data_IF_074674724973
#
_entry.id   IF_074674724973
#
_cell.length_a   1.000
_cell.length_b   1.000
_cell.length_c   1.000
_cell.angle_alpha   90.00
_cell.angle_beta   90.00
_cell.angle_gamma   90.00
#
_symmetry.space_group_name_H-M   'P 1'
#
loop_
_entity.id
_entity.type
_entity.pdbx_description
1 polymer ?
#
# COMPACT_ATOMS: atom_id res chain seq x y z
N UNK A 1 5.96 22.52 -32.08
CA UNK A 1 6.99 22.32 -32.81
C UNK A 1 6.85 21.80 -33.93
N UNK A 2 7.34 22.26 -34.94
CA UNK A 2 8.04 21.92 -36.40
C UNK A 2 8.91 20.88 -36.32
N UNK A 3 8.93 20.54 -37.74
CA UNK A 3 10.07 19.69 -37.88
C UNK A 3 11.71 20.63 -38.36
N UNK A 4 12.79 20.25 -36.95
CA UNK A 4 13.33 21.49 -37.29
C UNK A 4 13.88 22.63 -35.82
N UNK A 5 12.52 22.19 -34.90
CA UNK A 5 12.38 22.97 -34.18
C UNK A 5 13.13 22.62 -32.70
N UNK A 6 14.54 23.60 -31.94
CA UNK A 6 14.68 22.50 -30.92
C UNK A 6 13.85 22.39 -29.88
N UNK A 7 14.24 21.39 -29.18
CA UNK A 7 13.52 20.84 -27.74
C UNK A 7 13.72 22.12 -26.97
N UNK A 8 13.29 22.59 -26.53
CA UNK A 8 13.59 23.38 -25.34
C UNK A 8 13.63 23.41 -23.84
N UNK A 9 13.82 23.31 -23.13
CA UNK A 9 14.40 23.06 -22.16
C UNK A 9 13.01 23.57 -20.73
N UNK A 10 12.57 24.25 -21.41
CA UNK A 10 11.32 24.21 -20.90
C UNK A 10 10.28 23.14 -20.83
N UNK A 11 10.04 22.36 -22.35
CA UNK A 11 9.72 21.25 -22.45
C UNK A 11 9.82 19.48 -22.05
N UNK A 12 11.26 20.05 -22.09
CA UNK A 12 12.03 18.73 -21.35
C UNK A 12 11.46 18.75 -19.70
N UNK A 13 11.94 19.95 -19.12
CA UNK A 13 11.76 19.95 -17.52
C UNK A 13 9.89 19.85 -17.35
N UNK A 14 9.25 19.95 -18.40
CA UNK A 14 8.22 20.08 -17.78
C UNK A 14 7.65 18.10 -17.88
N UNK A 15 7.96 17.47 -18.55
CA UNK A 15 8.15 16.11 -18.87
C UNK A 15 8.22 15.27 -17.85
N UNK A 16 9.44 15.79 -17.24
CA UNK A 16 10.65 15.23 -16.51
C UNK A 16 9.82 15.82 -15.24
N UNK A 17 9.27 17.07 -14.98
CA UNK A 17 8.15 16.73 -13.19
C UNK A 17 7.06 16.38 -13.67
N UNK A 18 6.60 15.91 -14.36
CA UNK A 18 5.44 15.03 -15.02
C UNK A 18 5.72 13.57 -14.40
N UNK A 19 6.91 13.05 -14.74
CA UNK A 19 7.36 11.75 -14.52
C UNK A 19 7.55 11.81 -13.10
N UNK A 20 8.17 13.04 -12.45
CA UNK A 20 9.10 12.94 -11.04
C UNK A 20 7.75 12.63 -10.09
N UNK A 21 6.82 13.75 -10.50
CA UNK A 21 5.30 13.67 -9.58
C UNK A 21 5.05 12.18 -9.26
N UNK A 22 4.86 11.20 -10.63
CA UNK A 22 4.55 10.00 -10.14
C UNK A 22 5.75 8.90 -9.58
N UNK A 23 6.99 9.19 -10.01
CA UNK A 23 7.50 8.46 -9.39
C UNK A 23 9.18 8.35 -9.03
N UNK A 24 9.22 10.19 -8.95
CA UNK A 24 10.03 10.99 -8.07
C UNK A 24 10.38 11.10 -6.59
N UNK A 25 11.06 12.16 -6.48
CA UNK A 25 11.38 12.20 -4.82
C UNK A 25 10.21 13.48 -4.84
N UNK A 26 9.48 13.85 -5.02
CA UNK A 26 8.48 14.63 -4.52
C UNK A 26 7.10 14.35 -3.53
N UNK A 27 6.59 15.25 -3.38
CA UNK A 27 5.61 14.36 -1.85
C UNK A 27 4.09 13.61 -2.87
N UNK A 28 4.03 13.51 -3.73
CA UNK A 28 3.24 12.27 -4.53
C UNK A 28 4.08 11.54 -5.39
N UNK A 29 5.00 11.15 -5.04
CA UNK A 29 6.12 10.05 -6.24
C UNK A 29 6.82 8.89 -5.12
N UNK A 30 7.82 8.31 -6.12
CA UNK A 30 7.74 7.11 -5.13
C UNK A 30 9.13 7.29 -4.47
N UNK A 31 9.51 7.74 -4.66
CA UNK A 31 11.06 8.43 -4.39
C UNK A 31 12.19 8.16 -5.17
N UNK A 32 12.23 7.49 -6.25
CA UNK A 32 13.47 7.33 -7.01
C UNK A 32 14.02 8.68 -7.65
N UNK A 33 14.98 7.99 -7.91
CA UNK A 33 15.69 9.32 -8.82
C UNK A 33 16.13 9.20 -9.96
N UNK A 34 15.62 10.10 -10.48
CA UNK A 34 14.90 10.27 -12.15
C UNK A 34 16.99 10.20 -12.54
N UNK A 35 16.88 9.48 -13.82
CA UNK A 35 17.89 9.20 -14.80
C UNK A 35 17.91 10.09 -15.61
N UNK A 36 17.26 11.36 -16.20
CA UNK A 36 16.98 12.88 -16.64
C UNK A 36 17.56 13.88 -15.63
N UNK A 37 18.48 14.70 -15.62
CA UNK A 37 18.64 15.58 -15.22
C UNK A 37 17.90 16.63 -15.20
N UNK A 38 18.15 17.93 -14.43
CA UNK A 38 17.11 19.31 -14.80
C UNK A 38 18.31 19.89 -16.28
N UNK A 39 17.38 20.11 -16.99
CA UNK A 39 18.28 20.91 -17.65
C UNK A 39 18.55 23.20 -17.49
N UNK A 40 19.29 23.28 -17.65
CA UNK A 40 19.40 24.83 -17.30
C UNK A 40 18.79 25.40 -18.79
N UNK A 41 17.73 26.66 -18.62
CA UNK A 41 17.23 27.19 -19.85
C UNK A 41 17.89 27.55 -21.09
N UNK A 42 19.26 27.75 -20.58
CA UNK A 42 20.55 28.06 -21.26
C UNK A 42 21.03 26.65 -21.81
N UNK A 43 20.88 25.87 -21.49
CA UNK A 43 21.69 24.47 -22.11
C UNK A 43 20.58 23.95 -23.46
N UNK A 44 21.01 23.07 -23.85
CA UNK A 44 20.67 22.66 -25.15
C UNK A 44 20.20 21.09 -24.27
N UNK A 45 18.71 20.63 -24.94
CA UNK A 45 18.51 19.05 -24.37
C UNK A 45 19.17 18.63 -25.39
N UNK A 46 20.33 17.48 -24.95
CA UNK A 46 21.15 16.53 -25.64
C UNK A 46 20.23 15.43 -25.97
N UNK A 47 20.62 14.41 -26.45
CA UNK A 47 20.33 12.85 -27.16
C UNK A 47 19.83 11.90 -25.53
N UNK A 48 21.17 12.22 -25.18
CA UNK A 48 21.33 11.30 -23.71
C UNK A 48 19.97 11.74 -22.54
N UNK A 49 19.65 12.96 -22.73
CA UNK A 49 19.36 13.55 -21.64
C UNK A 49 17.38 13.30 -22.66
N UNK A 50 17.06 13.32 -23.42
CA UNK A 50 15.97 12.59 -24.30
C UNK A 50 16.05 11.04 -24.21
N UNK A 51 16.69 10.25 -24.23
CA UNK A 51 17.02 9.04 -23.98
C UNK A 51 16.90 8.89 -22.24
N UNK A 52 17.29 9.26 -21.50
CA UNK A 52 17.30 9.31 -19.99
C UNK A 52 15.77 9.44 -19.85
N UNK A 53 14.91 10.22 -20.38
CA UNK A 53 13.64 10.87 -20.18
C UNK A 53 12.91 9.22 -20.63
N UNK A 54 13.12 9.10 -21.58
CA UNK A 54 12.01 8.24 -22.20
C UNK A 54 12.15 6.29 -20.90
N UNK A 55 13.45 6.74 -20.64
CA UNK A 55 13.73 5.33 -19.56
C UNK A 55 13.12 5.36 -18.40
N UNK A 56 12.97 6.77 -18.10
CA UNK A 56 12.14 7.22 -16.70
C UNK A 56 10.80 7.32 -16.76
N UNK A 57 10.24 7.52 -17.87
CA UNK A 57 8.71 7.34 -18.61
C UNK A 57 8.42 5.67 -18.70
N UNK A 58 9.51 4.72 -19.15
CA UNK A 58 9.06 3.95 -19.65
C UNK A 58 9.11 3.02 -17.99
N UNK A 59 10.13 3.28 -16.77
CA UNK A 59 9.93 2.91 -15.70
C UNK A 59 8.57 3.20 -15.01
N UNK A 60 8.23 4.49 -15.13
CA UNK A 60 7.24 4.69 -14.72
C UNK A 60 5.95 4.06 -14.76
N UNK A 61 5.69 3.80 -16.29
CA UNK A 61 4.71 3.19 -17.14
C UNK A 61 4.85 1.73 -16.73
N UNK A 62 5.83 0.58 -16.81
CA UNK A 62 5.82 -0.67 -16.00
C UNK A 62 5.30 -0.51 -14.50
N UNK A 63 5.61 0.64 -13.83
CA UNK A 63 5.73 0.07 -12.64
C UNK A 63 3.99 0.62 -12.22
N UNK A 64 3.77 1.54 -12.94
CA UNK A 64 1.97 1.43 -12.86
C UNK A 64 1.06 0.51 -13.29
N UNK A 65 1.70 -0.25 -14.50
CA UNK A 65 0.38 -0.79 -15.36
C UNK A 65 0.93 -2.37 -15.19
N UNK A 66 2.45 -2.22 -15.32
CA UNK A 66 3.37 -3.79 -15.35
C UNK A 66 3.45 -3.96 -16.60
N UNK A 67 3.04 -3.18 -17.74
CA UNK A 67 3.47 -2.88 -19.50
C UNK A 67 3.47 -2.21 -19.82
N UNK A 68 4.26 -1.91 -20.94
CA UNK A 68 4.77 -0.73 -21.92
C UNK A 68 3.81 -1.11 -22.98
N UNK A 69 3.42 0.30 -24.29
CA UNK A 69 3.33 0.30 -25.39
C UNK A 69 4.75 -0.45 -26.23
N UNK A 70 4.87 -1.62 -27.17
CA UNK A 70 5.60 -1.99 -27.33
C UNK A 70 6.20 -1.32 -28.30
N UNK A 71 5.39 -0.56 -29.43
CA UNK A 71 6.11 0.40 -29.98
C UNK A 71 6.77 1.78 -30.08
N UNK A 72 6.84 1.84 -28.31
CA UNK A 72 7.52 2.98 -28.02
C UNK A 72 9.11 2.49 -28.25
N UNK A 73 10.03 2.94 -29.12
CA UNK A 73 11.32 2.82 -28.77
C UNK A 73 12.16 4.15 -28.42
N UNK A 74 13.49 3.85 -27.47
CA UNK A 74 13.78 4.15 -27.08
C UNK A 74 14.83 5.59 -28.07
N UNK A 75 14.69 6.90 -27.98
CA UNK A 75 15.89 7.21 -29.19
C UNK A 75 17.03 6.91 -28.88
N UNK A 76 17.98 6.67 -29.61
CA UNK A 76 19.05 6.56 -29.82
C UNK A 76 19.81 7.99 -30.50
N UNK A 77 21.40 7.92 -30.09
CA UNK A 77 22.23 8.67 -30.36
C UNK A 77 22.10 8.93 -32.35
N UNK A 78 21.63 10.21 -32.91
CA UNK A 78 21.74 9.94 -34.25
C UNK A 78 20.52 10.29 -34.61
N UNK A 79 19.65 9.66 -34.26
CA UNK A 79 17.85 9.53 -34.11
C UNK A 79 17.38 10.97 -34.37
N UNK A 80 16.42 11.01 -35.12
CA UNK A 80 15.79 12.65 -35.15
C UNK A 80 14.42 12.12 -34.15
N UNK A 81 14.26 13.07 -33.17
CA UNK A 81 13.23 12.40 -32.69
C UNK A 81 12.35 13.69 -33.17
N UNK A 82 11.15 13.21 -33.94
CA UNK A 82 9.93 13.03 -34.74
C UNK A 82 8.68 13.81 -34.16
N UNK A 83 8.21 14.73 -34.72
CA UNK A 83 7.15 15.25 -34.12
C UNK A 83 5.82 14.27 -34.72
N UNK A 84 5.74 13.50 -35.75
CA UNK A 84 4.58 12.49 -36.40
C UNK A 84 4.70 11.05 -35.74
N UNK A 85 3.26 10.75 -35.56
CA UNK A 85 2.96 9.76 -34.79
C UNK A 85 1.93 8.66 -34.78
N UNK A 86 1.92 8.45 -36.26
CA UNK A 86 1.48 7.43 -36.83
C UNK A 86 2.43 5.95 -37.28
N UNK A 87 3.88 6.26 -37.79
CA UNK A 87 4.35 5.41 -38.20
C UNK A 87 6.05 5.65 -37.74
N UNK A 88 6.67 6.89 -36.84
CA UNK A 88 7.63 6.74 -36.50
C UNK A 88 7.29 6.47 -35.01
N UNK A 89 7.96 5.23 -34.44
CA UNK A 89 8.32 4.89 -33.33
C UNK A 89 8.68 5.65 -32.37
N UNK A 90 9.88 6.73 -32.83
CA UNK A 90 10.47 7.73 -31.66
C UNK A 90 9.90 9.16 -32.01
N UNK A 91 8.29 8.85 -31.99
CA UNK A 91 7.93 10.50 -32.06
C UNK A 91 7.64 11.31 -31.00
N UNK A 92 7.97 11.95 -30.68
CA UNK A 92 7.64 12.84 -29.25
C UNK A 92 6.18 12.98 -28.96
N UNK A 93 5.41 12.87 -30.38
CA UNK A 93 4.01 12.76 -29.81
C UNK A 93 3.50 11.74 -29.06
N UNK A 94 4.21 10.86 -29.77
CA UNK A 94 3.57 9.38 -28.89
C UNK A 94 3.99 9.33 -27.52
N UNK A 95 5.44 9.92 -27.21
CA UNK A 95 6.08 10.02 -25.73
C UNK A 95 5.12 11.43 -24.94
N UNK A 96 4.39 12.09 -25.83
CA UNK A 96 3.59 13.11 -24.79
C UNK A 96 2.05 12.47 -24.46
N UNK A 97 1.61 11.19 -25.23
CA UNK A 97 0.76 11.04 -25.02
C UNK A 97 0.99 9.67 -24.04
N UNK A 98 1.65 9.09 -23.88
CA UNK A 98 2.41 8.26 -22.71
C UNK A 98 2.47 8.84 -21.63
N UNK A 99 3.36 9.92 -21.42
CA UNK A 99 3.29 10.81 -20.92
C UNK A 99 2.40 11.30 -20.02
N UNK A 100 1.29 12.26 -20.41
CA UNK A 100 -0.25 12.26 -19.99
C UNK A 100 -0.93 11.06 -19.34
N UNK A 101 -0.50 9.72 -20.13
CA UNK A 101 -1.12 8.92 -19.57
C UNK A 101 -0.94 8.43 -17.96
N UNK A 102 0.62 8.70 -18.03
CA UNK A 102 2.07 8.39 -16.91
C UNK A 102 0.97 8.98 -15.52
N UNK A 103 0.58 10.55 -16.29
CA UNK A 103 0.29 11.68 -15.25
C UNK A 103 -0.91 11.31 -14.50
N UNK A 104 -1.98 11.54 -15.58
CA UNK A 104 -3.33 11.13 -14.99
C UNK A 104 -3.49 9.52 -14.47
N UNK A 105 -2.57 8.75 -14.43
CA UNK A 105 -3.31 7.73 -14.13
C UNK A 105 -2.42 7.57 -12.48
N UNK A 106 -1.68 8.55 -11.89
CA UNK A 106 -1.86 8.61 -10.71
C UNK A 106 -3.04 9.34 -10.14
N UNK A 107 -4.00 10.18 -10.52
CA UNK A 107 -4.67 10.61 -10.07
C UNK A 107 -5.62 9.16 -9.81
N UNK A 108 -5.35 8.31 -10.49
CA UNK A 108 -6.41 7.28 -10.64
C UNK A 108 -5.85 6.11 -10.24
N UNK A 109 -4.67 6.42 -9.42
CA UNK A 109 -4.38 4.89 -8.11
C UNK A 109 -5.11 4.96 -7.04
N UNK A 110 -5.71 4.29 -6.93
CA UNK A 110 -6.76 3.90 -5.85
C UNK A 110 -5.94 2.23 -5.51
N UNK A 111 -5.62 2.28 -4.43
CA UNK A 111 -4.57 0.87 -4.22
C UNK A 111 -6.26 -0.57 -4.21
N UNK A 112 -7.09 -0.24 -4.70
CA UNK A 112 -8.27 -1.25 -4.81
C UNK A 112 -8.27 -1.78 -6.54
N UNK A 113 -7.97 -0.47 -7.43
CA UNK A 113 -8.17 -0.80 -8.90
C UNK A 113 -6.60 -1.51 -9.39
N UNK A 114 -5.96 -2.07 -8.49
CA UNK A 114 -4.58 -2.87 -8.84
C UNK A 114 -4.11 -2.57 -10.32
N UNK A 115 -3.44 -2.10 -10.78
CA UNK A 115 -2.83 -1.78 -12.29
C UNK A 115 -1.48 -2.20 -11.74
N UNK A 116 -1.00 -2.44 -10.77
CA UNK A 116 0.40 -3.75 -10.14
C UNK A 116 0.19 -4.60 -10.43
N UNK A 117 0.65 -5.48 -11.31
CA UNK A 117 0.61 -6.69 -11.27
C UNK A 117 1.65 -7.56 -9.69
N UNK A 118 0.50 -8.38 -9.18
CA UNK A 118 1.11 -8.43 -8.02
C UNK A 118 2.00 -9.39 -7.67
N UNK A 119 2.68 -9.84 -8.74
CA UNK A 119 4.23 -10.20 -9.09
C UNK A 119 5.46 -8.95 -8.84
N UNK A 120 4.31 -8.21 -8.73
CA UNK A 120 6.06 -6.46 -8.28
C UNK A 120 5.48 -6.26 -6.85
N UNK A 121 5.16 -6.76 -6.13
CA UNK A 121 4.88 -6.89 -4.40
C UNK A 121 5.58 -8.00 -4.11
N UNK A 122 6.09 -7.51 -1.83
CA UNK A 122 6.67 -8.66 -1.68
C UNK A 122 5.76 -8.60 -0.22
N UNK A 123 5.30 -9.60 0.57
CA UNK A 123 4.84 -9.44 1.81
C UNK A 123 5.46 -10.12 2.89
N UNK A 124 5.91 -9.40 3.94
CA UNK A 124 7.11 -9.66 5.04
C UNK A 124 6.04 -9.53 5.96
N UNK A 125 5.88 -10.55 7.20
CA UNK A 125 5.58 -10.45 8.46
C UNK A 125 6.14 -9.35 9.26
N UNK A 126 5.25 -8.40 9.91
CA UNK A 126 5.46 -7.17 10.43
C UNK A 126 5.98 -7.74 12.12
N UNK A 127 4.62 -8.37 12.48
CA UNK A 127 4.11 -9.05 13.55
C UNK A 127 3.25 -10.21 13.72
N UNK A 128 3.76 -11.04 14.56
CA UNK A 128 2.40 -12.18 14.64
C UNK A 128 2.54 -12.55 16.03
N UNK A 129 1.79 -12.76 16.98
CA UNK A 129 1.71 -12.73 18.40
C UNK A 129 -0.03 -13.38 18.93
N UNK A 130 0.22 -14.37 19.46
CA UNK A 130 -0.54 -15.30 19.57
C UNK A 130 -0.89 -15.39 21.01
N UNK A 131 -2.01 -15.86 21.53
CA UNK A 131 -2.69 -16.34 23.55
C UNK A 131 -3.39 -17.44 23.24
N UNK A 132 -3.20 -18.13 23.86
CA UNK A 132 -3.69 -19.75 23.87
C UNK A 132 -4.97 -19.58 25.27
N UNK A 133 -6.44 -19.66 24.87
CA UNK A 133 -7.21 -19.51 25.82
C UNK A 133 -7.25 -20.70 26.75
N UNK A 134 -6.83 -21.51 26.70
CA UNK A 134 -6.38 -22.88 28.04
C UNK A 134 -5.38 -21.97 28.99
N UNK A 135 -4.33 -22.05 28.60
CA UNK A 135 -3.29 -21.37 29.57
C UNK A 135 -3.28 -20.12 29.96
N UNK A 136 -4.02 -18.97 29.15
CA UNK A 136 -3.87 -17.61 29.31
C UNK A 136 -5.44 -17.02 29.01
N UNK A 137 -6.55 -18.02 29.69
CA UNK A 137 -8.17 -17.31 29.40
C UNK A 137 -7.92 -15.77 29.18
N UNK A 138 -9.34 -16.07 28.28
CA UNK A 138 -10.02 -14.38 27.84
C UNK A 138 -11.17 -14.62 27.38
N UNK A 139 -11.83 -13.55 27.03
CA UNK A 139 -13.49 -13.36 26.47
C UNK A 139 -14.09 -13.33 28.07
N UNK A 140 -13.94 -13.22 29.18
CA UNK A 140 -15.18 -13.14 30.33
C UNK A 140 -14.52 -11.75 30.93
N UNK A 141 -15.47 -11.50 31.67
CA UNK A 141 -15.52 -10.10 32.97
C UNK A 141 -14.59 -10.63 33.78
N UNK A 142 -14.23 -11.88 34.64
CA UNK A 142 -13.50 -12.44 35.27
C UNK A 142 -12.00 -12.96 34.65
N UNK A 143 -11.34 -12.81 33.52
CA UNK A 143 -10.47 -13.00 33.28
C UNK A 143 -9.91 -11.30 32.09
N UNK A 144 -10.04 -11.75 31.18
CA UNK A 144 -9.73 -10.49 30.16
C UNK A 144 -10.46 -10.47 28.90
N UNK A 145 -11.55 -9.52 28.94
CA UNK A 145 -12.68 -9.26 27.85
C UNK A 145 -12.17 -8.56 26.39
N UNK A 146 -10.75 -7.70 26.84
CA UNK A 146 -10.20 -7.20 25.64
C UNK A 146 -8.94 -7.58 25.57
N UNK A 147 -8.01 -8.01 24.71
CA UNK A 147 -6.89 -8.52 24.35
C UNK A 147 -6.46 -7.56 22.90
N UNK A 148 -5.57 -6.89 23.33
CA UNK A 148 -4.73 -5.93 21.78
C UNK A 148 -3.21 -6.74 21.22
N UNK A 149 -3.57 -5.94 20.10
CA UNK A 149 -1.64 -5.83 19.49
C UNK A 149 -1.77 -4.69 19.08
N UNK A 150 -0.73 -3.87 19.46
CA UNK A 150 -0.30 -2.41 19.12
C UNK A 150 0.66 -2.88 18.35
N UNK A 151 1.27 -1.97 17.28
CA UNK A 151 2.34 -2.15 16.37
C UNK A 151 2.63 -0.55 16.52
N UNK A 152 3.95 -0.38 16.62
CA UNK A 152 4.47 1.40 15.95
C UNK A 152 5.56 0.93 14.47
N UNK A 153 5.26 1.46 13.57
CA UNK A 153 5.69 1.57 12.12
C UNK A 153 6.71 2.68 12.27
N UNK A 154 7.71 2.76 12.13
CA UNK A 154 8.89 3.71 12.28
C UNK A 154 9.39 3.96 10.88
N UNK A 155 9.11 4.81 9.67
CA UNK A 155 9.92 4.69 8.49
C UNK A 155 10.95 6.46 8.88
N UNK A 156 12.38 5.90 7.65
CA UNK A 156 13.38 6.93 7.76
C UNK A 156 13.21 8.54 7.99
N UNK A 157 12.23 8.89 7.24
CA UNK A 157 11.85 10.24 6.93
C UNK A 157 10.45 10.34 6.78
N UNK A 158 9.83 11.75 6.55
CA UNK A 158 8.45 11.74 6.75
C UNK A 158 8.20 11.80 4.67
N UNK A 159 9.64 11.42 3.90
CA UNK A 159 9.03 11.29 2.80
C UNK A 159 9.11 9.74 2.34
N UNK A 160 9.78 8.97 2.89
CA UNK A 160 9.62 7.48 2.79
C UNK A 160 8.40 6.92 3.14
N UNK A 161 7.91 7.01 4.48
CA UNK A 161 6.24 7.05 4.58
C UNK A 161 5.28 7.55 3.51
N UNK A 162 5.22 8.72 2.89
CA UNK A 162 4.53 9.27 1.63
C UNK A 162 5.27 8.15 0.32
N UNK A 163 6.04 7.95 0.58
CA UNK A 163 6.88 6.73 -0.82
C UNK A 163 6.16 5.99 -0.55
N UNK A 164 6.14 5.02 0.84
CA UNK A 164 5.51 3.43 0.90
C UNK A 164 4.45 3.53 0.13
N UNK A 165 3.20 4.20 0.63
CA UNK A 165 1.92 4.66 0.53
C UNK A 165 1.63 5.02 -0.84
N UNK A 166 2.73 5.66 -1.81
CA UNK A 166 1.97 6.27 -2.95
C UNK A 166 2.71 5.06 -3.84
N UNK A 167 3.25 4.30 -3.66
CA UNK A 167 4.00 3.27 -4.40
C UNK A 167 3.17 2.17 -4.30
N UNK A 168 1.99 1.98 -3.62
CA UNK A 168 0.97 1.00 -3.34
C UNK A 168 1.20 0.22 -2.10
N UNK A 169 1.68 0.39 -1.59
CA UNK A 169 2.35 0.01 -0.09
C UNK A 169 0.95 -0.37 0.81
N UNK A 170 0.77 -1.21 1.44
CA UNK A 170 -0.49 -1.81 2.57
C UNK A 170 0.28 -2.10 3.48
N UNK A 171 -0.48 -1.49 4.98
CA UNK A 171 -0.37 -2.54 6.25
C UNK A 171 -1.23 -3.41 6.28
N UNK A 172 -1.32 -4.81 6.26
CA UNK A 172 -2.16 -5.72 6.21
C UNK A 172 -2.67 -6.46 7.50
N UNK A 173 -3.30 -6.70 7.95
CA UNK A 173 -4.09 -6.74 9.51
C UNK A 173 -4.74 -8.42 8.99
N UNK A 174 -4.69 -9.56 9.80
CA UNK A 174 -5.48 -10.13 9.82
C UNK A 174 -5.34 -11.23 11.57
N UNK A 175 -6.27 -12.07 11.51
CA UNK A 175 -6.21 -12.86 12.68
C UNK A 175 -7.01 -14.43 12.56
N UNK A 176 -6.71 -15.34 13.29
CA UNK A 176 -6.92 -16.51 13.39
C UNK A 176 -7.58 -16.78 14.74
N UNK A 177 -8.38 -18.04 14.98
CA UNK A 177 -8.56 -18.79 16.06
C UNK A 177 -8.44 -20.13 15.47
N UNK A 178 -7.67 -20.90 16.18
CA UNK A 178 -7.31 -22.00 16.21
C UNK A 178 -7.69 -22.92 17.42
N UNK A 179 -8.46 -24.27 16.70
CA UNK A 179 -8.62 -25.27 17.93
C UNK A 179 -9.82 -24.70 18.44
N UNK A 180 -10.58 -24.39 17.79
CA UNK A 180 -11.71 -23.66 18.58
C UNK A 180 -12.88 -24.52 19.27
N UNK A 181 -13.18 -24.36 20.55
CA UNK A 181 -14.27 -24.93 20.66
C UNK A 181 -15.68 -24.53 21.61
N UNK A 182 -16.43 -24.95 21.85
CA UNK A 182 -17.61 -24.18 22.20
C UNK A 182 -18.55 -22.95 21.21
N UNK A 183 -19.78 -22.65 21.77
CA UNK A 183 -20.36 -22.23 21.02
C UNK A 183 -19.42 -19.98 20.67
N UNK A 184 -19.73 -19.77 21.69
CA UNK A 184 -18.76 -18.59 21.33
C UNK A 184 -17.12 -18.40 20.96
N UNK A 185 -16.50 -19.76 20.97
CA UNK A 185 -14.91 -19.94 20.67
C UNK A 185 -15.49 -19.94 18.84
N UNK A 186 -16.37 -20.75 18.65
CA UNK A 186 -16.55 -20.77 17.22
C UNK A 186 -17.15 -20.05 16.36
N UNK A 187 -17.79 -18.86 17.15
CA UNK A 187 -18.18 -17.42 16.60
C UNK A 187 -17.29 -16.82 16.22
N UNK A 188 -16.12 -16.74 17.38
CA UNK A 188 -15.10 -16.37 16.91
C UNK A 188 -14.15 -16.65 15.73
N UNK A 189 -14.01 -17.54 15.46
CA UNK A 189 -13.58 -18.47 14.32
C UNK A 189 -14.14 -17.92 12.91
N UNK A 190 -15.25 -17.84 13.31
CA UNK A 190 -16.02 -17.84 11.87
C UNK A 190 -16.09 -16.61 11.57
N UNK A 191 -16.24 -15.57 12.62
CA UNK A 191 -16.13 -13.97 12.89
C UNK A 191 -14.88 -13.81 12.05
N UNK A 192 -13.34 -14.32 12.06
CA UNK A 192 -12.01 -13.71 11.81
C UNK A 192 -11.80 -14.54 10.49
N UNK A 193 -12.23 -15.66 10.40
CA UNK A 193 -12.09 -16.73 9.14
C UNK A 193 -13.19 -15.36 7.98
N UNK A 194 -14.44 -15.30 7.98
CA UNK A 194 -14.99 -14.28 7.24
C UNK A 194 -14.23 -13.08 7.02
N UNK A 195 -13.65 -12.29 8.03
CA UNK A 195 -12.99 -11.24 7.96
C UNK A 195 -11.48 -11.63 6.65
N UNK A 196 -10.70 -12.29 6.64
CA UNK A 196 -9.72 -12.41 5.79
C UNK A 196 -8.70 -11.60 6.55
N UNK A 197 -8.09 -10.70 5.34
CA UNK A 197 -7.24 -10.44 5.46
C UNK A 197 -7.64 -8.44 5.62
N UNK A 198 -7.32 -7.72 5.96
CA UNK A 198 -7.78 -6.23 6.01
C UNK A 198 -6.61 -5.39 5.57
N UNK A 199 -6.83 -4.59 4.70
CA UNK A 199 -5.60 -3.69 3.92
C UNK A 199 -5.80 -2.75 3.90
N UNK A 200 -4.81 -1.84 5.23
CA UNK A 200 -4.99 -0.78 5.36
C UNK A 200 -3.76 0.06 3.87
N UNK A 201 -4.56 1.15 3.05
CA UNK A 201 -3.66 1.65 2.04
C UNK A 201 -3.50 2.83 1.90
N UNK A 202 -3.62 3.77 1.20
CA UNK A 202 -3.10 5.26 0.52
C UNK A 202 -4.17 5.92 1.18
N UNK A 203 -5.39 5.66 0.96
CA UNK A 203 -6.75 6.42 0.58
C UNK A 203 -7.77 5.69 1.69
N UNK A 204 -8.01 4.51 1.84
CA UNK A 204 -8.77 3.97 2.57
C UNK A 204 -8.38 2.57 3.74
N UNK A 205 -9.65 2.10 4.28
CA UNK A 205 -9.15 0.29 4.63
C UNK A 205 -10.21 -0.54 5.01
N UNK A 206 -9.98 -1.89 4.20
CA UNK A 206 -11.15 -2.92 4.22
C UNK A 206 -10.89 -3.92 4.06
N UNK A 207 -11.30 -5.00 4.71
CA UNK A 207 -10.88 -6.15 4.15
C UNK A 207 -11.38 -6.58 2.28
N UNK A 208 -9.81 -7.25 2.28
CA UNK A 208 -9.85 -8.16 0.86
C UNK A 208 -11.22 -9.02 0.66
N UNK A 209 -11.93 -9.56 1.85
CA UNK A 209 -12.57 -10.60 1.21
C UNK A 209 -14.51 -10.04 1.54
N UNK A 210 -14.12 -8.94 1.48
CA UNK A 210 -15.23 -7.82 1.46
C UNK A 210 -16.07 -7.85 2.74
N UNK A 211 -15.84 -8.29 3.46
CA UNK A 211 -16.14 -8.74 4.94
C UNK A 211 -16.50 -7.69 6.07
N UNK A 212 -17.22 -7.09 7.04
CA UNK A 212 -17.03 -6.14 7.95
C UNK A 212 -17.04 -4.83 7.41
N UNK A 213 -16.95 -3.62 8.14
CA UNK A 213 -16.92 -2.46 8.05
C UNK A 213 -15.49 -2.00 7.88
N UNK A 214 -15.11 -1.81 6.60
CA UNK A 214 -14.17 -0.76 6.25
C UNK A 214 -14.21 0.74 6.33
N UNK A 215 -13.08 1.69 5.85
CA UNK A 215 -13.17 3.11 6.12
C UNK A 215 -12.69 3.99 5.02
N UNK A 216 -13.00 5.02 5.01
CA UNK A 216 -12.63 5.97 3.81
C UNK A 216 -11.33 6.15 4.40
N UNK A 217 -10.40 5.98 5.39
CA UNK A 217 -9.49 6.18 5.89
C UNK A 217 -8.37 5.28 5.34
N UNK A 218 -7.30 5.84 4.84
CA UNK A 218 -5.98 5.03 4.42
C UNK A 218 -4.76 6.48 4.98
N UNK A 219 -3.62 6.16 4.40
CA UNK A 219 -2.62 7.01 5.45
C UNK A 219 -2.50 8.44 5.00
N UNK A 220 -3.44 9.19 4.20
CA UNK A 220 -3.41 10.44 3.70
C UNK A 220 -4.53 11.21 4.46
N UNK A 221 -5.33 10.81 5.08
CA UNK A 221 -6.45 11.08 6.13
C UNK A 221 -6.34 10.73 7.47
N UNK A 222 -5.24 10.15 8.02
CA UNK A 222 -4.74 9.40 9.40
C UNK A 222 -4.33 11.00 10.11
N UNK A 223 -4.80 10.92 11.03
CA UNK A 223 -4.52 11.59 12.03
C UNK A 223 -3.47 11.41 13.55
N UNK A 224 -3.60 12.62 14.17
CA UNK A 224 -2.58 12.03 15.49
C UNK A 224 -3.29 11.15 16.69
N UNK A 225 -4.55 10.77 16.38
CA UNK A 225 -5.66 10.35 17.63
C UNK A 225 -6.05 8.94 16.73
N UNK A 226 -6.18 8.18 17.60
CA UNK A 226 -6.67 6.69 16.86
C UNK A 226 -8.00 7.13 16.42
N UNK A 227 -8.25 6.51 15.20
CA UNK A 227 -9.41 6.40 14.53
C UNK A 227 -9.83 5.06 13.98
N UNK A 228 -10.55 4.31 14.32
CA UNK A 228 -11.57 3.34 13.86
C UNK A 228 -10.88 3.41 12.18
N UNK A 229 -10.64 2.13 11.79
CA UNK A 229 -10.45 2.40 10.39
C UNK A 229 -10.70 0.69 9.40
N UNK A 230 -11.26 -0.01 10.82
CA UNK A 230 -12.02 -1.16 10.40
C UNK A 230 -12.88 -2.04 11.65
N UNK A 231 -13.85 -2.36 11.06
CA UNK A 231 -14.80 -2.93 12.05
C UNK A 231 -15.42 -4.45 11.69
N UNK A 232 -15.56 -5.67 12.71
CA UNK A 232 -16.04 -6.35 12.29
C UNK A 232 -16.43 -6.71 13.52
N UNK A 233 -18.21 -7.19 13.23
CA UNK A 233 -18.70 -7.74 14.64
C UNK A 233 -19.22 -9.53 14.82
N UNK A 234 -19.23 -9.56 15.71
CA UNK A 234 -19.67 -11.38 15.74
C UNK A 234 -21.38 -11.65 15.26
N UNK A 235 -21.77 -12.80 15.21
CA UNK A 235 -22.98 -12.84 14.85
C UNK A 235 -23.84 -13.81 16.18
N UNK A 236 -25.40 -13.52 16.28
CA UNK A 236 -26.43 -13.89 16.61
C UNK A 236 -26.12 -13.35 18.07
N UNK A 237 -26.21 -14.09 19.31
CA UNK A 237 -25.63 -13.89 20.72
C UNK A 237 -24.50 -13.39 20.88
N UNK A 238 -23.61 -13.47 19.99
CA UNK A 238 -22.77 -12.70 20.07
C UNK A 238 -22.07 -11.75 19.50
N UNK A 239 -22.83 -10.92 18.75
CA UNK A 239 -22.96 -9.92 17.86
C UNK A 239 -22.42 -8.68 18.89
N UNK A 240 -22.29 -8.55 20.13
CA UNK A 240 -21.64 -7.36 20.79
C UNK A 240 -20.01 -7.57 20.46
N UNK A 241 -19.55 -8.73 20.44
CA UNK A 241 -18.35 -9.12 19.79
C UNK A 241 -17.82 -8.39 18.50
N UNK A 242 -16.21 -7.92 19.26
CA UNK A 242 -16.06 -6.84 17.77
C UNK A 242 -13.90 -7.47 17.99
N UNK A 243 -14.00 -7.47 16.27
CA UNK A 243 -12.61 -7.28 15.68
C UNK A 243 -12.53 -6.18 15.55
N UNK A 244 -11.51 -5.28 16.03
CA UNK A 244 -11.48 -3.55 15.32
C UNK A 244 -10.09 -3.11 15.06
N UNK A 245 -9.89 -2.58 13.90
CA UNK A 245 -8.69 -2.25 13.76
C UNK A 245 -8.49 -0.31 13.45
N UNK A 246 -7.40 0.17 14.57
CA UNK A 246 -7.22 1.57 15.09
C UNK A 246 -6.16 1.99 14.10
N UNK A 247 -6.06 3.05 14.03
CA UNK A 247 -5.06 3.91 13.27
C UNK A 247 -4.67 4.81 13.71
N UNK A 248 -3.61 5.23 13.99
CA UNK A 248 -3.03 6.87 13.78
C UNK A 248 -1.69 7.65 13.54
N UNK A 249 -1.43 8.65 13.83
CA UNK A 249 0.26 8.78 12.60
C UNK A 249 0.37 10.01 13.88
N UNK A 250 1.22 9.78 15.21
CA UNK A 250 1.56 10.54 16.22
C UNK A 250 2.02 10.92 15.45
N UNK A 251 3.23 10.48 14.99
CA UNK A 251 4.50 11.89 14.54
C UNK A 251 4.29 11.96 12.84
N UNK A 252 5.09 12.87 12.15
CA UNK A 252 5.14 12.80 10.56
C UNK A 252 6.14 11.41 9.93
N UNK A 253 6.84 10.36 11.00
CA UNK A 253 7.42 9.32 10.28
C UNK A 253 6.64 8.20 11.25
N UNK A 254 5.89 7.91 11.63
CA UNK A 254 5.21 7.08 12.38
C UNK A 254 3.93 6.65 12.16
N UNK A 255 3.67 5.13 12.07
CA UNK A 255 1.95 5.12 12.07
C UNK A 255 1.90 3.89 13.26
N UNK A 256 0.87 3.97 13.86
CA UNK A 256 0.97 3.02 15.22
C UNK A 256 -0.34 2.34 14.50
N UNK A 257 -0.78 1.03 14.81
CA UNK A 257 -1.93 0.43 14.46
C UNK A 257 -2.35 -0.28 16.05
N UNK A 258 -3.47 -0.06 16.54
CA UNK A 258 -3.85 -0.97 18.10
C UNK A 258 -4.95 -2.04 17.00
N UNK A 259 -4.69 -3.40 16.86
CA UNK A 259 -5.79 -4.53 16.89
C UNK A 259 -6.39 -4.82 17.93
N UNK A 260 -8.15 -4.78 18.19
CA UNK A 260 -8.61 -5.08 19.23
C UNK A 260 -9.49 -6.03 18.97
N UNK A 261 -9.70 -7.26 19.44
CA UNK A 261 -10.22 -8.01 19.80
C UNK A 261 -11.07 -7.96 21.52
N UNK A 262 -12.26 -7.55 21.22
CA UNK A 262 -13.45 -7.42 22.64
C UNK A 262 -13.95 -8.26 22.33
N UNK A 263 -14.05 -9.22 23.53
CA UNK A 263 -15.58 -9.91 24.25
C UNK A 263 -16.65 -9.51 24.55
N UNK A 264 -17.54 -8.81 23.66
CA UNK A 264 -19.31 -7.80 25.23
C UNK A 264 -19.77 -8.85 25.50
N UNK A 265 -20.11 -9.70 24.68
CA UNK A 265 -21.51 -10.78 25.47
C UNK A 265 -21.41 -11.03 26.58
N UNK A 266 -22.48 -11.38 27.48
CA UNK A 266 -22.73 -11.32 28.73
C UNK A 266 -22.93 -12.87 28.44
N UNK A 267 -23.01 -13.81 27.57
CA UNK A 267 -23.30 -14.99 27.31
C UNK A 267 -24.01 -15.56 26.91
N UNK A 268 -24.02 -16.94 26.26
CA UNK A 268 -24.88 -17.61 25.68
C UNK A 268 -26.83 -17.80 25.82
N UNK A 269 -27.02 -17.77 26.77
CA UNK A 269 -28.36 -18.35 27.52
C UNK A 269 -29.15 -16.63 27.97
N UNK A 270 -30.10 -16.65 27.36
CA UNK A 270 -30.93 -15.34 28.10
C UNK A 270 -31.45 -15.35 29.45
N UNK A 271 -31.50 -16.99 29.89
CA UNK A 271 -32.52 -17.22 31.25
C UNK A 271 -31.34 -17.82 32.43
N UNK A 272 -30.10 -17.98 31.88
CA UNK A 272 -28.84 -18.27 32.16
C UNK A 272 -27.80 -18.25 31.59
N UNK A 273 -27.32 -16.42 32.12
CA UNK A 273 -26.16 -16.64 31.17
C UNK A 273 -25.24 -17.12 31.65
N UNK A 274 -24.18 -17.89 31.17
CA UNK A 274 -23.05 -18.20 31.17
C UNK A 274 -21.71 -17.45 30.76
N UNK A 275 -21.13 -16.44 31.28
CA UNK A 275 -19.70 -15.83 30.52
C UNK A 275 -18.89 -17.00 30.14
N UNK A 276 -18.64 -17.71 29.13
CA UNK A 276 -18.12 -18.91 28.61
C UNK A 276 -16.35 -17.71 27.80
N UNK A 277 -15.29 -18.55 28.45
CA UNK A 277 -14.30 -18.49 28.19
C UNK A 277 -14.12 -18.19 26.23
N UNK A 278 -13.04 -17.65 25.64
CA UNK A 278 -12.74 -18.15 24.24
C UNK A 278 -11.73 -18.89 24.41
N UNK A 279 -11.76 -20.44 23.61
CA UNK A 279 -11.22 -21.52 23.98
C UNK A 279 -10.03 -21.76 22.26
N UNK A 280 -9.39 -22.28 22.22
CA UNK A 280 -8.68 -22.21 21.14
C UNK A 280 -7.12 -20.98 21.16
N UNK A 281 -6.36 -21.52 20.57
CA UNK A 281 -5.12 -20.42 19.89
C UNK A 281 -5.64 -19.20 19.14
N UNK A 282 -5.59 -17.77 19.62
CA UNK A 282 -5.88 -16.52 18.57
C UNK A 282 -4.36 -16.29 18.63
N UNK A 283 -4.59 -15.89 16.90
CA UNK A 283 -3.09 -15.33 16.59
C UNK A 283 -3.73 -13.91 15.87
N UNK A 284 -3.04 -13.45 15.96
CA UNK A 284 -3.22 -11.66 15.19
C UNK A 284 -1.52 -11.40 14.13
N UNK A 285 -2.01 -11.39 12.93
CA UNK A 285 -0.77 -11.02 12.29
C UNK A 285 -0.87 -10.40 11.63
N UNK A 286 0.36 -8.76 11.52
CA UNK A 286 0.77 -7.95 10.75
C UNK A 286 1.47 -7.83 9.80
N UNK A 287 1.31 -7.54 8.38
CA UNK A 287 2.27 -7.65 7.36
C UNK A 287 2.50 -6.35 7.01
N UNK A 288 3.98 -6.06 6.46
CA UNK A 288 3.97 -4.80 5.28
C UNK A 288 3.71 -5.98 3.71
N UNK A 289 3.22 -5.08 3.07
CA UNK A 289 2.85 -5.55 1.73
C UNK A 289 3.19 -4.56 0.74
N UNK A 290 4.83 -4.26 0.05
CA UNK A 290 5.07 -3.55 -0.71
C UNK A 290 5.82 -3.80 -1.71
N UNK A 291 6.12 -2.97 -3.03
CA UNK A 291 6.84 -2.92 -3.99
C UNK A 291 8.24 -3.53 -3.87
N UNK A 292 8.44 -5.11 -4.98
CA UNK A 292 9.40 -5.35 -5.21
C UNK A 292 10.64 -4.23 -5.24
N UNK A 293 12.27 -4.71 -4.67
CA UNK A 293 13.33 -4.20 -4.89
C UNK A 293 13.57 -3.63 -6.57
N UNK A 294 12.97 -4.61 -7.14
CA UNK A 294 13.71 -4.54 -8.77
C UNK A 294 12.46 -5.25 -9.61
N UNK A 295 12.02 -4.95 -10.79
CA UNK A 295 11.55 -5.95 -11.72
C UNK A 295 12.29 -5.85 -13.17
N UNK A 296 11.71 -6.52 -14.27
CA UNK A 296 12.63 -6.88 -15.08
C UNK A 296 11.28 -6.13 -16.62
N UNK A 297 11.69 -5.76 -17.52
CA UNK A 297 10.92 -5.62 -18.59
C UNK A 297 11.91 -5.47 -19.55
N UNK A 298 11.71 -6.28 -20.57
CA UNK A 298 11.90 -6.98 -21.83
C UNK A 298 13.59 -7.05 -21.96
N UNK A 299 13.85 -7.54 -20.74
CA UNK A 299 15.23 -8.30 -20.26
C UNK A 299 16.05 -7.01 -19.65
N UNK A 300 14.91 -5.44 -19.64
CA UNK A 300 16.32 -4.72 -19.12
C UNK A 300 15.90 -4.58 -17.63
N UNK A 301 17.01 -5.04 -16.54
CA UNK A 301 16.45 -4.75 -15.01
C UNK A 301 16.44 -3.25 -15.07
N UNK A 302 15.42 -2.82 -14.33
CA UNK A 302 14.79 -1.51 -13.76
C UNK A 302 15.12 -1.13 -12.48
N UNK A 303 16.16 -0.50 -11.65
CA UNK A 303 16.39 -0.61 -10.19
C UNK A 303 14.86 0.01 -10.04
N UNK A 304 13.94 -0.27 -9.25
CA UNK A 304 12.45 0.12 -8.60
C UNK A 304 13.27 0.65 -7.61
N UNK A 305 12.26 1.27 -6.87
CA UNK A 305 12.25 2.21 -5.37
C UNK A 305 12.83 1.87 -4.50
N UNK A 306 13.58 1.91 -3.74
CA UNK A 306 14.22 1.50 -2.47
C UNK A 306 13.47 2.04 -1.16
N UNK A 307 12.21 1.47 -1.85
CA UNK A 307 11.30 1.86 -0.45
C UNK A 307 11.31 0.93 0.73
N UNK A 308 12.25 1.52 1.91
CA UNK A 308 12.70 0.42 3.06
C UNK A 308 11.62 0.27 3.79
N UNK A 309 12.04 -0.78 4.15
CA UNK A 309 10.74 -1.48 5.00
C UNK A 309 10.59 -0.48 6.60
N UNK A 310 9.98 -0.53 7.38
CA UNK A 310 9.73 0.45 8.35
C UNK A 310 9.76 -0.58 9.26
N UNK A 311 10.59 -0.12 10.11
CA UNK A 311 11.10 -0.68 11.41
C UNK A 311 9.90 -1.09 12.54
N UNK A 312 9.80 -2.03 13.31
CA UNK A 312 8.23 -2.09 13.99
C UNK A 312 8.67 -2.21 15.45
N UNK A 313 7.68 -1.71 16.05
CA UNK A 313 7.96 -1.54 17.71
C UNK A 313 6.43 -2.56 17.93
N UNK A 314 6.28 -3.42 19.11
CA UNK A 314 5.07 -3.79 19.36
C UNK A 314 5.04 -4.03 21.07
N UNK A 315 3.88 -3.99 21.05
CA UNK A 315 3.10 -3.85 22.96
C UNK A 315 1.79 -4.69 22.38
N UNK A 316 1.74 -5.88 23.10
CA UNK A 316 1.00 -6.91 23.21
C UNK A 316 0.87 -8.11 24.31
N UNK A 317 -0.75 -7.50 24.56
CA UNK A 317 -1.24 -8.55 25.90
C UNK A 317 -1.94 -9.79 24.96
N UNK A 318 -1.04 -10.26 23.97
CA UNK A 318 -1.61 -11.43 22.68
C UNK A 318 -0.74 -12.63 23.92
#
# INVERSE_FOLDING_TARGET
MAVGDLILATDFNSMRSDIASVIGQTTTGYGQVLRAPVVAATNLVTSSNMQNLYLDMIATRVHQVGSIDSTIDVPLVGDVVGWDTSTDPNGIKKGIADFILVKNSIAAYDGSTSGFPSANFSIATASSSSRNGTTSPWGTIATSQTITHTLTFTFTDTNHIAYYFNAGGQIRCSAALTSASGAKSLNWQAMLSAMGVVAFDKWKTQSLSSSGTGSSIGYNSLTGTYQTVYLKTGSSVYAANTYKVEARKPTTTTIQFRITLNDLDTGSSPTSPVDETVLGTVTSLVQTYRPNSSFTYSSTNYTAVSILSPTTTVDTNL
#
